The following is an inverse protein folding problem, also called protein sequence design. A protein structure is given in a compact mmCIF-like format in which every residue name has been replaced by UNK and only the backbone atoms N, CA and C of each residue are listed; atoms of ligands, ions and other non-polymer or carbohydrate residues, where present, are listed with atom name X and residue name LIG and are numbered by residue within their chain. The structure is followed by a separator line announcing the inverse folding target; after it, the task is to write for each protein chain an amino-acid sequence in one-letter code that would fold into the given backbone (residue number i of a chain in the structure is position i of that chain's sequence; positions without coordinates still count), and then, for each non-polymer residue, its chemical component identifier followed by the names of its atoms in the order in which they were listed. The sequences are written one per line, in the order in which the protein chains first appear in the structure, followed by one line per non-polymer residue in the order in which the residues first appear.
data_IF_957642062075
#
_entry.id   IF_957642062075
#
_cell.length_a   1.000
_cell.length_b   1.000
_cell.length_c   1.000
_cell.angle_alpha   90.00
_cell.angle_beta   90.00
_cell.angle_gamma   90.00
#
_symmetry.space_group_name_H-M   'P 1'
#
loop_
_entity.id
_entity.type
_entity.pdbx_description
1 polymer ?
#
# COMPACT_ATOMS: atom_id res chain seq x y z
N UNK A 1 -19.07 2.00 -5.75
CA UNK A 1 -18.28 1.87 -5.02
C UNK A 1 -17.45 0.62 -4.10
N UNK A 2 -16.84 -0.14 -4.47
CA UNK A 2 -16.26 -1.30 -3.32
C UNK A 2 -15.11 -1.35 -2.77
N UNK A 3 -15.53 -1.79 -1.58
CA UNK A 3 -14.18 -1.84 -0.42
C UNK A 3 -14.23 -3.28 -0.27
N UNK A 4 -12.32 -3.54 0.02
CA UNK A 4 -12.18 -4.49 0.12
C UNK A 4 -10.75 -4.42 1.56
N UNK A 5 -11.01 -5.35 2.34
CA UNK A 5 -10.20 -5.04 3.65
C UNK A 5 -9.50 -5.95 3.57
N UNK A 6 -7.63 -5.63 3.46
CA UNK A 6 -6.94 -6.82 3.83
C UNK A 6 -6.94 -6.60 4.68
N UNK A 7 -6.57 -8.14 5.73
CA UNK A 7 -6.36 -8.10 7.39
C UNK A 7 -4.71 -7.72 7.12
N UNK A 8 -4.73 -7.43 8.55
CA UNK A 8 -3.65 -8.05 9.11
C UNK A 8 -3.23 -9.51 9.54
N UNK A 9 -1.81 -10.31 9.00
CA UNK A 9 -1.22 -11.29 9.12
C UNK A 9 0.18 -11.45 9.53
N UNK A 10 0.18 -12.68 10.28
CA UNK A 10 1.61 -12.43 9.72
C UNK A 10 2.67 -13.29 8.87
N UNK A 11 3.33 -12.67 8.71
CA UNK A 11 4.39 -12.91 7.22
C UNK A 11 4.92 -14.52 7.86
N UNK A 12 4.13 -15.65 7.27
CA UNK A 12 4.89 -16.83 7.27
C UNK A 12 6.35 -17.11 6.99
N UNK A 13 6.97 -16.25 6.29
CA UNK A 13 8.63 -16.34 5.52
C UNK A 13 9.31 -15.88 6.46
N UNK A 14 9.22 -14.26 7.18
CA UNK A 14 9.94 -13.70 7.91
C UNK A 14 9.78 -13.26 9.39
N UNK A 15 10.17 -13.85 10.26
CA UNK A 15 10.35 -13.37 11.26
C UNK A 15 10.63 -11.74 11.75
N UNK A 16 10.86 -10.93 10.62
CA UNK A 16 11.39 -9.94 11.28
C UNK A 16 10.25 -8.57 11.29
N UNK A 17 9.50 -8.54 12.11
CA UNK A 17 8.55 -7.24 12.23
C UNK A 17 8.34 -6.46 10.77
N UNK A 18 7.40 -7.19 10.03
CA UNK A 18 6.19 -6.73 9.22
C UNK A 18 4.45 -7.04 10.27
N UNK A 19 3.61 -6.08 9.94
CA UNK A 19 2.05 -6.22 10.48
C UNK A 19 1.66 -5.32 11.87
N UNK A 20 0.92 -4.86 11.52
CA UNK A 20 -0.23 -4.35 12.87
C UNK A 20 -1.72 -3.95 12.19
N UNK A 21 -1.90 -3.64 11.12
CA UNK A 21 -3.05 -2.79 10.63
C UNK A 21 -4.06 -3.30 9.86
N UNK A 22 -5.13 -3.51 9.47
CA UNK A 22 -5.91 -3.38 8.37
C UNK A 22 -5.59 -2.64 7.41
N UNK A 23 -5.68 -2.59 5.96
CA UNK A 23 -5.75 -1.70 5.27
C UNK A 23 -7.45 -2.36 4.41
N UNK A 24 -7.61 -0.76 3.94
CA UNK A 24 -8.76 -1.15 3.00
C UNK A 24 -8.71 -0.51 1.83
N UNK A 25 -8.86 -0.92 0.74
CA UNK A 25 -8.98 -0.83 -0.50
C UNK A 25 -9.92 -0.53 -1.13
N UNK A 26 -10.29 0.85 -1.93
CA UNK A 26 -11.55 1.42 -2.16
C UNK A 26 -11.46 1.66 -3.62
N UNK A 27 -11.90 0.87 -4.65
CA UNK A 27 -12.17 1.11 -5.79
C UNK A 27 -13.35 1.66 -6.14
N UNK A 28 -13.37 2.73 -7.03
CA UNK A 28 -14.32 3.47 -7.47
C UNK A 28 -15.36 2.74 -8.86
N UNK A 29 -16.30 3.03 -9.30
CA UNK A 29 -16.77 2.51 -9.93
C UNK A 29 -16.75 2.73 -11.08
N UNK A 30 -15.66 2.99 -11.74
CA UNK A 30 -14.43 3.18 -13.05
C UNK A 30 -13.50 1.86 -13.04
N UNK A 31 -13.94 0.97 -11.75
CA UNK A 31 -12.31 0.29 -11.51
C UNK A 31 -13.04 -0.93 -11.13
N UNK A 32 -14.09 -0.79 -10.20
CA UNK A 32 -14.56 -2.00 -9.22
C UNK A 32 -15.59 -3.20 -10.49
N UNK A 33 -15.47 -2.65 -11.38
CA UNK A 33 -16.23 -3.65 -12.54
C UNK A 33 -14.89 -4.82 -13.50
N UNK A 34 -13.65 -4.05 -13.34
CA UNK A 34 -12.61 -4.54 -13.93
C UNK A 34 -11.44 -4.81 -13.13
N UNK A 35 -11.41 -5.25 -11.86
CA UNK A 35 -10.45 -5.15 -10.97
C UNK A 35 -11.11 -5.87 -9.66
N UNK A 36 -10.41 -6.91 -9.30
CA UNK A 36 -10.57 -7.37 -7.77
C UNK A 36 -9.37 -7.17 -7.43
N UNK A 37 -9.56 -7.06 -5.72
CA UNK A 37 -8.51 -6.88 -4.89
C UNK A 37 -7.72 -8.11 -4.35
N UNK A 38 -6.51 -8.61 -4.57
CA UNK A 38 -6.82 -9.95 -4.02
C UNK A 38 -5.18 -9.40 -2.92
N UNK A 39 -5.36 -9.72 -1.91
CA UNK A 39 -4.14 -10.34 -0.81
C UNK A 39 -2.70 -11.08 -1.22
N UNK A 40 -1.41 -10.46 -0.87
CA UNK A 40 -0.58 -10.78 -1.54
C UNK A 40 0.77 -11.19 -0.83
N UNK A 41 1.53 -11.97 -0.59
CA UNK A 41 2.92 -12.27 -0.03
C UNK A 41 3.87 -11.16 -0.09
N UNK A 42 4.51 -10.65 0.71
CA UNK A 42 5.60 -9.59 0.18
C UNK A 42 6.69 -9.73 -0.44
N UNK A 43 7.00 -9.15 -1.78
CA UNK A 43 8.18 -9.45 -2.65
C UNK A 43 9.58 -9.00 -1.57
N UNK A 44 10.48 -10.44 -2.16
CA UNK A 44 11.65 -10.56 -1.22
C UNK A 44 12.41 -8.90 -1.55
N UNK A 45 13.34 -8.43 -0.98
CA UNK A 45 14.33 -7.54 -0.94
C UNK A 45 13.51 -6.29 -1.00
N UNK A 46 12.25 -5.96 0.28
CA UNK A 46 11.84 -5.03 0.40
C UNK A 46 12.90 -3.94 1.20
N UNK A 47 13.59 -2.80 1.12
CA UNK A 47 14.19 -1.86 1.54
C UNK A 47 13.31 -1.47 2.92
N UNK A 48 14.63 -2.30 4.27
CA UNK A 48 14.03 -1.32 5.82
C UNK A 48 14.10 -0.31 5.78
N UNK A 49 14.62 0.75 4.97
CA UNK A 49 14.93 2.16 5.08
C UNK A 49 14.68 2.94 4.15
N UNK A 50 14.11 4.48 3.79
CA UNK A 50 13.98 5.18 3.04
C UNK A 50 14.75 6.58 3.27
N UNK A 51 15.24 7.61 2.26
CA UNK A 51 15.63 8.77 2.49
C UNK A 51 14.04 9.77 2.40
N UNK A 52 13.31 10.49 3.48
CA UNK A 52 12.26 11.11 2.93
C UNK A 52 12.83 12.35 1.91
N UNK A 53 12.49 12.88 1.00
CA UNK A 53 12.75 13.88 0.22
C UNK A 53 12.16 14.96 0.74
N UNK A 54 11.26 15.55 1.95
CA UNK A 54 10.75 16.55 2.38
C UNK A 54 12.37 17.00 3.51
N UNK A 55 12.41 16.08 4.17
CA UNK A 55 13.07 16.29 5.39
C UNK A 55 15.07 15.91 5.35
N UNK A 56 15.45 15.17 3.85
CA UNK A 56 16.85 14.02 3.54
C UNK A 56 16.89 13.42 4.84
N UNK A 57 16.32 12.84 5.40
CA UNK A 57 16.75 11.91 7.04
C UNK A 57 16.17 10.50 6.37
N UNK A 58 17.00 9.73 7.05
CA UNK A 58 16.45 8.22 6.89
C UNK A 58 15.93 7.47 7.64
N UNK A 59 14.47 7.38 7.49
CA UNK A 59 13.48 6.52 8.04
C UNK A 59 13.38 4.65 8.54
N UNK A 60 12.77 4.54 8.98
CA UNK A 60 13.01 2.69 9.38
C UNK A 60 11.50 2.98 8.38
N UNK A 61 11.31 1.45 7.76
CA UNK A 61 10.13 1.54 6.77
C UNK A 61 9.75 -0.16 8.01
N UNK A 62 8.39 0.04 8.41
CA UNK A 62 7.74 -0.90 8.46
C UNK A 62 6.79 -1.17 7.52
N UNK A 63 7.11 -2.67 6.77
CA UNK A 63 5.98 -2.57 6.07
C UNK A 63 4.90 -3.27 6.14
N UNK A 64 3.24 -2.70 6.17
CA UNK A 64 2.25 -3.12 6.59
C UNK A 64 0.96 -4.18 5.96
N UNK A 65 1.29 -4.04 4.64
CA UNK A 65 0.23 -4.74 3.58
C UNK A 65 0.78 -4.87 2.72
N UNK A 66 0.60 -6.32 1.63
CA UNK A 66 1.05 -6.45 0.14
C UNK A 66 -0.46 -6.78 -0.86
N UNK A 67 -1.14 -5.91 -1.27
CA UNK A 67 -2.31 -6.27 -2.15
C UNK A 67 -1.79 -6.51 -4.11
N UNK A 68 -3.01 -7.08 -4.36
CA UNK A 68 -2.62 -6.79 -6.25
C UNK A 68 -3.83 -6.66 -6.96
N UNK A 69 -4.04 -5.81 -8.03
CA UNK A 69 -5.52 -5.74 -8.62
C UNK A 69 -5.31 -6.79 -9.46
N UNK A 70 -6.34 -7.23 -9.33
CA UNK A 70 -6.23 -8.83 -10.54
C UNK A 70 -7.57 -8.33 -11.22
N UNK A 71 -7.18 -7.90 -12.99
CA UNK A 71 -8.37 -7.71 -13.62
C UNK A 71 -9.22 -9.14 -13.94
N UNK A 72 -9.89 -9.06 -14.66
CA UNK A 72 -11.53 -9.84 -15.08
C UNK A 72 -10.35 -10.86 -15.71
N UNK A 73 -9.32 -10.98 -16.75
CA UNK A 73 -8.73 -11.66 -17.21
C UNK A 73 -7.63 -12.74 -16.39
N UNK A 74 -7.40 -12.46 -15.41
CA UNK A 74 -6.76 -12.92 -14.22
C UNK A 74 -5.35 -12.52 -13.72
N UNK A 75 -4.79 -11.56 -14.50
CA UNK A 75 -3.58 -10.85 -14.46
C UNK A 75 -3.73 -9.84 -13.61
N UNK A 76 -2.81 -9.45 -12.88
CA UNK A 76 -2.21 -8.66 -12.24
C UNK A 76 -1.41 -7.57 -12.54
N UNK A 77 -1.89 -6.69 -13.11
CA UNK A 77 -1.22 -4.99 -13.54
C UNK A 77 -0.42 -4.62 -12.22
N UNK A 78 0.73 -4.09 -13.04
CA UNK A 78 1.38 -3.03 -12.50
C UNK A 78 1.37 -1.96 -12.19
N UNK A 79 0.42 -1.24 -12.98
CA UNK A 79 -0.05 0.08 -13.19
C UNK A 79 -1.39 -0.05 -13.41
N UNK A 80 -2.05 0.95 -13.19
CA UNK A 80 -3.83 0.75 -13.48
C UNK A 80 -3.85 1.82 -15.00
N UNK A 81 -4.49 1.15 -16.34
CA UNK A 81 -4.78 1.69 -17.01
C UNK A 81 -5.32 3.44 -17.26
N UNK A 82 -5.16 3.99 -18.60
CA UNK A 82 -5.91 5.58 -18.30
C UNK A 82 -5.60 6.13 -17.60
N UNK A 83 -5.09 6.38 -16.46
CA UNK A 83 -4.95 7.21 -14.98
C UNK A 83 -5.42 7.05 -14.27
N UNK A 84 -6.51 5.96 -14.47
CA UNK A 84 -7.41 5.12 -13.08
C UNK A 84 -6.83 4.83 -11.67
N UNK A 85 -7.36 5.67 -10.41
CA UNK A 85 -6.81 5.31 -9.12
C UNK A 85 -7.66 4.98 -8.93
N UNK A 86 -7.38 4.44 -7.14
CA UNK A 86 -8.24 3.77 -6.41
C UNK A 86 -7.35 4.36 -5.08
N UNK A 87 -8.16 3.99 -3.71
CA UNK A 87 -8.01 4.88 -2.57
C UNK A 87 -7.87 3.66 -1.39
N UNK A 88 -6.38 3.81 -0.97
CA UNK A 88 -6.14 2.70 0.46
C UNK A 88 -6.34 4.08 1.57
N UNK A 89 -7.53 3.24 1.84
CA UNK A 89 -7.71 3.47 3.80
C UNK A 89 -6.90 2.93 4.85
N UNK A 90 -6.27 3.59 5.53
CA UNK A 90 -5.99 3.08 7.17
C UNK A 90 -6.22 3.63 8.00
N UNK A 91 -5.74 3.04 9.15
CA UNK A 91 -6.11 3.83 10.75
C UNK A 91 -4.71 5.36 10.70
N UNK A 92 -5.03 6.21 11.01
CA UNK A 92 -4.43 6.97 11.16
C UNK A 92 -2.88 6.61 11.95
N UNK A 93 -1.69 7.02 11.28
CA UNK A 93 -0.23 6.41 12.05
C UNK A 93 0.79 7.42 12.52
N UNK A 94 1.75 7.18 13.82
CA UNK A 94 2.21 8.52 14.03
C UNK A 94 3.41 9.11 12.74
N UNK A 95 3.77 7.82 12.35
CA UNK A 95 5.00 7.74 11.06
C UNK A 95 4.18 8.66 9.51
N UNK A 96 5.06 8.62 8.59
CA UNK A 96 4.89 8.86 6.77
C UNK A 96 4.02 7.10 6.26
N UNK A 97 3.38 7.54 5.77
CA UNK A 97 2.90 6.29 5.46
C UNK A 97 3.86 6.20 3.73
N UNK A 98 4.31 5.05 2.85
CA UNK A 98 4.86 4.97 2.16
C UNK A 98 4.66 3.63 1.06
N UNK A 99 4.63 3.83 0.03
CA UNK A 99 4.47 2.18 -0.77
C UNK A 99 6.01 2.37 -1.90
N UNK A 100 6.17 1.23 -2.46
CA UNK A 100 7.16 0.59 -2.93
C UNK A 100 6.45 0.73 -4.49
N UNK A 101 7.18 1.28 -5.25
CA UNK A 101 6.80 1.67 -6.65
C UNK A 101 7.26 0.83 -7.93
N UNK A 102 8.19 -0.25 -7.42
CA UNK A 102 8.84 -1.19 -8.27
C UNK A 102 9.94 -1.09 -8.68
N UNK A 103 10.27 -0.04 -8.21
CA UNK A 103 11.53 0.79 -8.06
C UNK A 103 12.59 1.35 -6.98
N UNK A 104 11.77 2.15 -6.41
CA UNK A 104 11.77 2.87 -5.61
C UNK A 104 10.49 2.93 -4.07
N UNK A 105 11.21 3.61 -2.69
CA UNK A 105 9.95 3.48 -2.31
C UNK A 105 9.38 5.35 -1.90
N UNK A 106 8.55 5.19 -2.53
CA UNK A 106 7.63 6.26 -2.47
C UNK A 106 6.51 6.71 -1.50
N UNK A 107 6.62 8.05 -1.30
CA UNK A 107 5.56 8.66 0.35
C UNK A 107 4.30 8.61 -0.67
N UNK A 108 3.34 7.86 0.15
CA UNK A 108 1.91 8.07 -0.50
C UNK A 108 1.19 9.25 0.49
N UNK A 109 0.89 9.96 -0.80
CA UNK A 109 -0.24 11.38 -1.02
C UNK A 109 -1.55 10.63 -0.29
N UNK A 110 -1.65 11.57 0.55
CA UNK A 110 -2.89 11.80 1.22
C UNK A 110 -3.22 12.82 2.20
N UNK A 111 -4.78 12.37 2.50
CA UNK A 111 -5.64 13.69 3.62
C UNK A 111 -5.91 12.48 4.90
N UNK A 112 -6.36 12.85 5.97
CA UNK A 112 -6.85 12.67 7.26
C UNK A 112 -8.53 12.28 6.85
N UNK A 113 -8.85 11.52 6.89
CA UNK A 113 -10.46 11.47 6.82
C UNK A 113 -11.11 11.35 8.34
N UNK A 114 -11.33 11.76 9.63
CA UNK A 114 -11.47 11.56 10.84
C UNK A 114 -10.38 11.20 11.27
N UNK A 115 -10.64 9.60 11.40
CA UNK A 115 -9.36 8.94 12.09
C UNK A 115 -8.83 7.61 11.54
N UNK A 116 -8.96 8.03 10.11
CA UNK A 116 -8.15 7.12 8.63
C UNK A 116 -7.82 8.10 8.22
N UNK A 117 -6.19 7.86 7.74
CA UNK A 117 -5.71 7.99 6.54
C UNK A 117 -5.81 7.58 5.13
N UNK A 118 -6.25 8.72 4.32
CA UNK A 118 -7.03 7.88 2.76
C UNK A 118 -5.86 8.49 1.77
N UNK A 119 -5.14 7.30 0.76
CA UNK A 119 -4.26 8.15 -0.14
C UNK A 119 -4.20 7.48 -1.23
N UNK A 120 -4.66 8.16 -2.33
CA UNK A 120 -4.55 7.64 -4.03
C UNK A 120 -3.67 6.96 -4.27
N UNK A 121 -3.59 6.07 -4.91
CA UNK A 121 -2.60 4.96 -6.01
C UNK A 121 -2.83 4.90 -7.31
N UNK A 122 -2.29 4.88 -8.43
CA UNK A 122 -2.26 4.43 -9.61
C UNK A 122 -1.82 2.77 -9.36
N UNK A 123 -1.02 2.57 -9.12
CA UNK A 123 -0.37 1.06 -8.73
C UNK A 123 -1.14 -0.58 -8.73
N UNK A 124 -0.82 -0.37 -9.67
CA UNK A 124 -1.89 -2.36 -9.28
C UNK A 124 -1.10 -2.99 -8.39
N UNK A 125 0.11 -3.46 -7.63
CA UNK A 125 0.75 -4.30 -6.80
C UNK A 125 1.80 -3.39 -6.08
N UNK A 126 1.15 -2.58 -5.04
CA UNK A 126 2.13 -1.62 -4.79
C UNK A 126 2.04 -2.63 -2.96
N UNK A 127 3.25 -2.89 -2.38
CA UNK A 127 3.69 -3.27 -1.15
C UNK A 127 3.60 -1.53 -0.15
N UNK A 128 2.87 -1.55 1.16
CA UNK A 128 2.37 -0.65 1.73
C UNK A 128 3.28 -0.71 2.84
N UNK A 129 3.70 0.67 3.13
CA UNK A 129 4.62 0.67 4.93
C UNK A 129 4.57 1.88 5.24
N UNK A 130 5.24 1.57 6.92
CA UNK A 130 4.57 2.91 7.46
C UNK A 130 6.46 3.45 7.92
N UNK A 131 6.73 4.46 7.72
CA UNK A 131 7.69 4.89 7.91
C UNK A 131 8.08 5.53 9.04
N UNK A 132 8.76 5.38 10.06
CA UNK A 132 9.15 5.89 11.41
C UNK A 132 10.53 6.88 11.73
N UNK A 133 10.50 7.54 12.49
CA UNK A 133 11.50 8.00 12.96
C UNK A 133 12.21 6.76 14.03
N UNK A 134 13.34 6.35 14.34
CA UNK A 134 14.36 6.00 14.96
C UNK A 134 14.43 6.98 16.56
#
# INVERSE_FOLDING_TARGET
MKRTTIPARPDHANKKKRFTKDITVVLGDDIENDYDVVDKDFPDGLPDFWVDPDDQKQENITWISNFGLKNKAGKFDKKLPNGKKYTVELPAVSGKLVYHDGTSVQKLQGKLVGNLFAGELDLGDPPIGESNYN
#
